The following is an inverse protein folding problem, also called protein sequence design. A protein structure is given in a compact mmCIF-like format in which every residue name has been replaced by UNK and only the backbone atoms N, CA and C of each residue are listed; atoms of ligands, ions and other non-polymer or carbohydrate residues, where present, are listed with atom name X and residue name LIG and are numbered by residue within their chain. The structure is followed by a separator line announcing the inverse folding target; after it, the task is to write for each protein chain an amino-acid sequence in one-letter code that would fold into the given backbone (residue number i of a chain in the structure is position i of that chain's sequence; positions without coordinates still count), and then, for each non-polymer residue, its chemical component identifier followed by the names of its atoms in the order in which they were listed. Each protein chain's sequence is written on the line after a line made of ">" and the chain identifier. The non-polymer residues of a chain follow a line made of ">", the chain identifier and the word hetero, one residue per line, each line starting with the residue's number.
data_IF_078918991632
#
_entry.id   IF_078918991632
#
_cell.length_a   1.000
_cell.length_b   1.000
_cell.length_c   1.000
_cell.angle_alpha   90.00
_cell.angle_beta   90.00
_cell.angle_gamma   90.00
#
_symmetry.space_group_name_H-M   'P 1'
#
loop_
_entity.id
_entity.type
_entity.pdbx_description
1 polymer ?
#
# COMPACT_ATOMS: atom_id res chain seq x y z
N UNK A 1 -26.68 3.33 8.20
CA UNK A 1 -26.36 2.00 8.00
C UNK A 1 -26.49 1.63 6.25
N UNK A 2 -27.56 2.61 6.00
CA UNK A 2 -27.54 2.46 4.23
C UNK A 2 -26.74 3.01 2.78
N UNK A 3 -25.78 3.17 3.43
CA UNK A 3 -24.48 3.15 2.42
C UNK A 3 -24.21 1.73 2.12
N UNK A 4 -24.19 0.34 2.68
CA UNK A 4 -24.02 -0.70 3.01
C UNK A 4 -24.76 -1.70 2.32
N UNK A 5 -24.93 -2.42 1.63
CA UNK A 5 -26.18 -3.51 1.07
C UNK A 5 -26.18 -4.35 2.06
N UNK A 6 -25.15 -5.26 2.76
CA UNK A 6 -24.67 -5.75 3.72
C UNK A 6 -25.65 -5.25 5.54
N UNK A 7 -25.45 -3.86 5.85
CA UNK A 7 -25.81 -3.22 6.29
C UNK A 7 -24.91 -3.00 7.67
N UNK A 8 -23.68 -3.31 7.16
CA UNK A 8 -22.53 -2.83 7.97
C UNK A 8 -21.28 -2.46 6.98
N UNK A 9 -20.65 -1.31 7.51
CA UNK A 9 -18.87 -1.25 6.73
C UNK A 9 -17.85 -2.79 6.41
N UNK A 10 -17.68 -2.86 5.69
CA UNK A 10 -16.92 -4.43 5.29
C UNK A 10 -15.61 -4.14 5.86
N UNK A 11 -15.27 -4.85 6.64
CA UNK A 11 -13.94 -4.97 7.43
C UNK A 11 -12.77 -5.02 6.67
N UNK A 12 -11.52 -4.35 6.83
CA UNK A 12 -10.03 -5.01 6.31
C UNK A 12 -9.94 -5.98 5.92
N UNK A 13 -9.74 -6.74 4.63
CA UNK A 13 -9.53 -7.90 4.32
C UNK A 13 -10.31 -9.04 4.47
N UNK A 14 -11.78 -8.44 4.91
CA UNK A 14 -12.90 -9.45 5.28
C UNK A 14 -12.97 -10.64 3.70
N UNK A 15 -12.87 -9.92 2.53
CA UNK A 15 -12.66 -10.84 1.57
C UNK A 15 -11.49 -11.28 0.92
N UNK A 16 -10.05 -11.56 2.00
CA UNK A 16 -9.02 -12.02 1.60
C UNK A 16 -9.18 -13.70 2.06
N UNK A 17 -8.14 -14.37 1.31
CA UNK A 17 -7.89 -15.58 2.09
C UNK A 17 -7.13 -15.84 2.95
N UNK A 18 -6.88 -16.21 3.87
CA UNK A 18 -6.33 -16.84 5.17
C UNK A 18 -6.04 -18.44 5.64
N UNK A 19 -4.99 -18.85 5.65
CA UNK A 19 -4.42 -19.91 6.15
C UNK A 19 -5.19 -20.90 7.25
N UNK A 20 -4.73 -22.13 7.72
CA UNK A 20 -5.19 -22.57 9.02
C UNK A 20 -4.97 -21.75 10.37
N UNK A 21 -3.60 -20.95 10.20
CA UNK A 21 -3.26 -20.10 11.13
C UNK A 21 -3.56 -18.51 11.20
N UNK A 22 -4.92 -18.25 10.28
CA UNK A 22 -5.32 -16.88 10.40
C UNK A 22 -3.95 -15.93 9.36
N UNK A 23 -3.00 -16.51 8.82
CA UNK A 23 -2.49 -16.00 7.97
C UNK A 23 -2.90 -15.31 6.44
N UNK A 24 -2.69 -13.93 5.93
CA UNK A 24 -3.01 -14.18 4.59
C UNK A 24 -1.89 -14.88 3.68
N UNK A 25 -3.37 -15.35 2.99
CA UNK A 25 -2.68 -16.28 1.62
C UNK A 25 -1.98 -15.35 0.57
N UNK A 26 -1.16 -15.93 -0.29
CA UNK A 26 -0.55 -15.17 -1.43
C UNK A 26 -1.74 -15.01 -2.31
N UNK A 27 -1.60 -14.58 -3.73
CA UNK A 27 -2.29 -14.35 -5.04
C UNK A 27 -1.70 -14.39 -5.52
N UNK A 28 -1.86 -15.47 -6.63
CA UNK A 28 -1.47 -15.75 -8.35
C UNK A 28 -1.68 -14.76 -8.93
N UNK A 29 -2.26 -13.67 -8.97
CA UNK A 29 -2.94 -12.90 -9.54
C UNK A 29 -1.83 -11.40 -8.85
N UNK A 30 -0.57 -12.01 -9.65
CA UNK A 30 0.18 -10.38 -9.33
C UNK A 30 0.14 -9.18 -10.74
N UNK A 31 -0.18 -7.85 -10.08
CA UNK A 31 0.41 -6.89 -11.14
C UNK A 31 1.41 -5.92 -10.96
N UNK A 32 2.42 -5.34 -11.50
CA UNK A 32 3.25 -4.64 -11.47
C UNK A 32 2.97 -3.36 -11.79
N UNK A 33 2.58 -2.60 -10.92
CA UNK A 33 1.76 -0.73 -11.28
C UNK A 33 3.02 -0.28 -11.59
N UNK A 34 4.13 -0.43 -11.11
CA UNK A 34 5.54 0.91 -11.57
C UNK A 34 6.86 -0.37 -11.21
N UNK A 35 7.30 0.31 -12.35
CA UNK A 35 8.72 -0.65 -12.72
C UNK A 35 9.73 0.37 -13.19
N UNK A 36 11.07 0.48 -12.67
CA UNK A 36 12.13 1.05 -12.88
C UNK A 36 12.21 0.63 -14.60
N UNK A 37 12.41 -0.39 -14.86
CA UNK A 37 12.81 -0.30 -16.37
C UNK A 37 11.26 0.44 -17.46
N UNK A 38 10.73 0.69 -17.04
CA UNK A 38 9.41 1.69 -17.66
C UNK A 38 9.52 3.15 -17.14
N UNK A 39 10.31 3.53 -16.58
CA UNK A 39 10.92 4.57 -15.98
C UNK A 39 10.58 5.42 -14.99
N UNK A 40 9.62 4.04 -14.26
CA UNK A 40 9.47 5.27 -12.46
C UNK A 40 10.79 4.85 -11.48
N UNK A 41 11.13 6.05 -11.04
CA UNK A 41 12.10 5.98 -10.55
C UNK A 41 12.63 4.93 -9.47
N UNK A 42 12.06 4.58 -8.29
CA UNK A 42 11.43 3.51 -7.59
C UNK A 42 12.60 3.62 -6.21
N UNK A 43 12.87 4.94 -5.76
CA UNK A 43 13.92 5.56 -5.12
C UNK A 43 13.37 5.48 -3.64
N UNK A 44 12.40 4.43 -3.70
CA UNK A 44 11.54 4.78 -2.01
C UNK A 44 12.41 4.57 -1.02
N UNK A 45 11.83 5.27 -0.08
CA UNK A 45 12.53 5.48 1.58
C UNK A 45 11.77 4.38 2.54
N UNK A 46 12.33 4.00 3.72
CA UNK A 46 11.52 3.44 4.89
C UNK A 46 11.21 1.93 3.93
N UNK A 47 12.01 1.62 3.75
CA UNK A 47 11.66 0.01 3.33
C UNK A 47 12.68 -1.02 4.67
N UNK A 48 12.11 -2.33 4.43
CA UNK A 48 13.16 -2.76 5.56
C UNK A 48 13.76 -3.56 4.46
N UNK A 49 15.26 -3.84 5.17
CA UNK A 49 16.34 -4.47 4.30
C UNK A 49 16.17 -6.08 4.82
N UNK A 50 16.20 -6.76 3.64
CA UNK A 50 15.91 -8.52 3.59
C UNK A 50 17.01 -8.35 4.49
N UNK A 51 17.47 -9.84 5.06
CA UNK A 51 18.86 -10.84 5.18
C UNK A 51 18.76 -11.66 4.62
N UNK A 52 19.62 -12.45 3.61
CA UNK A 52 19.79 -13.04 2.36
C UNK A 52 20.42 -12.33 1.34
N UNK A 53 19.77 -13.59 0.25
CA UNK A 53 20.57 -13.62 -1.20
C UNK A 53 19.41 -13.02 -1.80
N UNK A 54 20.17 -11.11 -2.45
CA UNK A 54 19.22 -10.11 -3.41
C UNK A 54 19.05 -10.86 -4.42
N UNK A 55 19.42 -11.97 -5.43
CA UNK A 55 18.63 -12.53 -6.19
C UNK A 55 16.93 -13.13 -6.37
N UNK A 56 16.72 -13.00 -4.95
CA UNK A 56 15.19 -13.57 -4.88
C UNK A 56 14.18 -12.20 -4.20
N UNK A 57 14.68 -11.25 -4.24
CA UNK A 57 14.16 -9.73 -3.95
C UNK A 57 12.57 -9.20 -4.51
N UNK A 58 12.76 -9.67 -5.55
CA UNK A 58 11.21 -9.21 -6.67
C UNK A 58 10.66 -10.71 -6.22
N UNK A 59 11.01 -12.30 -6.36
CA UNK A 59 9.90 -13.33 -6.05
C UNK A 59 9.33 -13.30 -5.19
N UNK A 60 10.16 -13.10 -4.32
CA UNK A 60 9.85 -13.26 -2.21
C UNK A 60 8.91 -12.18 -2.02
N UNK A 61 9.18 -10.86 -3.12
CA UNK A 61 8.23 -9.52 -2.97
C UNK A 61 6.54 -10.33 -3.57
N UNK A 62 6.61 -11.06 -5.10
CA UNK A 62 5.57 -11.30 -5.68
C UNK A 62 4.69 -12.42 -4.29
N UNK A 63 5.75 -13.24 -3.67
CA UNK A 63 5.15 -14.18 -3.21
C UNK A 63 4.60 -13.67 -1.89
N UNK A 64 4.70 -13.03 -1.22
CA UNK A 64 4.61 -12.24 0.11
C UNK A 64 3.42 -11.20 -0.75
N UNK A 65 1.88 -11.64 0.14
CA UNK A 65 1.20 -10.89 0.03
C UNK A 65 1.12 -9.18 0.69
N UNK A 66 1.88 -9.20 1.84
CA UNK A 66 2.08 -8.15 2.48
C UNK A 66 3.09 -7.26 1.50
N UNK A 67 3.70 -7.57 0.55
CA UNK A 67 4.79 -6.99 0.29
C UNK A 67 4.06 -5.97 -0.86
N UNK A 68 4.16 -4.41 -0.69
CA UNK A 68 3.50 -3.64 -1.81
C UNK A 68 4.26 -3.16 -2.71
N UNK A 69 6.04 -2.87 -2.33
CA UNK A 69 7.25 -2.63 -3.11
C UNK A 69 8.35 -3.23 -2.65
N UNK A 70 9.25 -3.47 -3.71
CA UNK A 70 10.53 -3.76 -3.04
C UNK A 70 11.97 -2.69 -4.28
N UNK A 71 12.89 -2.85 -3.86
CA UNK A 71 14.01 -2.26 -4.30
C UNK A 71 15.53 -2.96 -4.30
N UNK A 72 16.28 -3.43 -5.08
CA UNK A 72 17.45 -3.38 -5.14
C UNK A 72 18.62 -2.05 -5.48
N UNK A 73 20.01 -2.65 -4.24
CA UNK A 73 20.90 -1.62 -4.52
C UNK A 73 22.05 -2.56 -4.31
N UNK A 74 23.55 -1.62 -4.79
CA UNK A 74 24.62 -2.15 -4.00
C UNK A 74 24.68 -3.13 -2.70
N UNK A 75 24.22 -2.47 -2.07
CA UNK A 75 23.79 -3.06 -0.42
C UNK A 75 23.05 -3.68 0.01
N UNK A 76 22.14 -4.23 -1.23
CA UNK A 76 21.84 -5.23 -1.18
C UNK A 76 19.43 -5.23 -0.89
N UNK A 77 18.87 -5.74 -0.79
CA UNK A 77 17.72 -5.85 -1.13
C UNK A 77 16.16 -5.06 0.12
N UNK A 78 15.87 -3.98 -0.78
CA UNK A 78 14.55 -3.86 0.56
C UNK A 78 13.27 -4.00 0.70
N UNK A 79 12.35 -4.38 1.25
CA UNK A 79 11.18 -4.68 1.01
C UNK A 79 10.46 -3.34 1.58
N UNK A 80 8.89 -2.78 1.41
CA UNK A 80 7.95 -2.76 2.33
C UNK A 80 7.14 -0.93 1.17
N UNK A 81 6.03 -0.73 1.97
CA UNK A 81 5.28 0.18 1.18
C UNK A 81 6.20 1.41 0.41
N UNK A 82 6.83 2.25 1.00
CA UNK A 82 8.06 2.79 0.23
C UNK A 82 7.19 4.66 0.35
N UNK A 83 7.79 5.56 0.73
CA UNK A 83 7.51 6.39 0.64
C UNK A 83 8.69 7.44 0.22
N UNK A 84 8.11 8.42 -0.45
CA UNK A 84 8.78 9.66 -1.55
C UNK A 84 9.92 8.70 -2.64
N UNK A 85 9.61 7.80 -3.38
CA UNK A 85 9.78 7.10 -4.30
C UNK A 85 10.33 7.69 -5.16
N UNK A 86 10.15 9.20 -5.98
CA UNK A 86 10.33 9.59 -6.77
C UNK A 86 11.49 10.94 -6.46
N UNK A 87 11.82 11.38 -5.61
CA UNK A 87 12.67 12.35 -5.57
C UNK A 87 14.18 12.38 -4.45
N UNK A 88 14.45 10.46 -4.25
CA UNK A 88 15.72 10.61 -3.41
C UNK A 88 16.63 10.95 -4.45
N UNK A 89 17.70 11.34 -3.99
CA UNK A 89 19.11 12.03 -4.33
C UNK A 89 20.42 11.01 -4.51
N UNK A 90 20.33 10.44 -2.90
CA UNK A 90 21.27 9.87 -2.18
C UNK A 90 21.39 8.47 -3.17
N UNK A 91 20.53 8.17 -3.53
CA UNK A 91 20.08 6.65 -3.91
C UNK A 91 19.34 6.36 -5.11
N UNK A 92 19.68 5.22 -6.33
CA UNK A 92 19.55 5.00 -7.56
C UNK A 92 19.20 3.45 -7.45
N UNK A 93 18.07 2.93 -7.52
CA UNK A 93 18.07 1.35 -7.51
C UNK A 93 18.62 0.45 -8.73
N UNK A 94 19.20 -0.37 -8.44
CA UNK A 94 19.59 -1.10 -9.89
C UNK A 94 18.28 -1.79 -10.14
N UNK A 95 17.20 -2.37 -9.70
CA UNK A 95 15.90 -2.26 -9.85
C UNK A 95 14.72 -2.42 -8.41
N UNK A 96 13.57 -1.89 -9.17
CA UNK A 96 12.14 -1.88 -8.20
C UNK A 96 11.19 -1.90 -8.68
N UNK A 97 10.19 -2.32 -8.26
CA UNK A 97 8.48 -2.74 -8.56
C UNK A 97 8.08 -2.28 -7.39
N UNK A 98 6.59 -1.83 -7.94
CA UNK A 98 5.56 -1.58 -7.12
C UNK A 98 4.44 -2.61 -7.48
N UNK A 99 4.06 -3.56 -6.44
CA UNK A 99 3.63 -4.53 -6.77
C UNK A 99 1.97 -4.91 -6.28
N UNK A 100 1.04 -5.11 -7.26
CA UNK A 100 -0.57 -5.15 -6.76
C UNK A 100 -0.90 -6.84 -6.72
N UNK A 101 -0.96 -7.14 -5.36
CA UNK A 101 -1.70 -8.65 -4.85
C UNK A 101 -2.85 -8.56 -5.26
N UNK A 102 -3.97 -9.60 -6.24
CA UNK A 102 -5.16 -9.83 -6.29
C UNK A 102 -5.51 -8.54 -6.62
N UNK A 103 -6.53 -8.23 -6.86
CA UNK A 103 -7.68 -6.89 -7.10
C UNK A 103 -8.51 -6.19 -6.61
N UNK A 104 -8.61 -4.64 -6.55
CA UNK A 104 -9.20 -3.97 -5.82
C UNK A 104 -10.60 -3.58 -6.42
N UNK A 105 -11.42 -3.65 -5.48
CA UNK A 105 -12.85 -2.83 -5.65
C UNK A 105 -13.26 -1.58 -4.77
N UNK A 106 -13.49 -0.75 -5.48
CA UNK A 106 -13.56 0.35 -4.74
C UNK A 106 -15.13 0.27 -4.72
N UNK A 107 -14.85 0.81 -3.19
CA UNK A 107 -16.59 1.18 -2.26
C UNK A 107 -16.66 2.57 -2.30
N UNK A 108 -16.45 3.43 -2.02
CA UNK A 108 -16.89 5.06 -1.79
C UNK A 108 -15.90 5.68 -2.80
N UNK A 109 -15.84 7.17 -3.16
CA UNK A 109 -15.13 7.79 -3.42
C UNK A 109 -15.39 8.95 -2.24
N UNK A 110 -13.72 9.51 -2.06
CA UNK A 110 -13.60 10.33 -0.76
C UNK A 110 -13.06 11.88 -1.58
N UNK A 111 -13.38 12.17 -2.28
CA UNK A 111 -12.88 13.20 -3.16
C UNK A 111 -13.47 14.48 -2.17
N UNK A 112 -13.43 15.25 -1.16
CA UNK A 112 -13.81 16.18 -0.42
C UNK A 112 -14.41 15.50 0.92
N UNK A 113 -13.43 14.84 1.00
CA UNK A 113 -13.40 14.49 2.90
C UNK A 113 -11.81 14.41 3.01
N UNK A 114 -11.59 14.35 4.52
CA UNK A 114 -10.52 13.90 5.22
C UNK A 114 -10.57 12.78 5.96
N UNK A 115 -9.89 12.01 5.65
CA UNK A 115 -9.54 10.12 6.81
C UNK A 115 -8.58 11.10 7.58
N UNK A 116 -8.65 10.96 8.28
CA UNK A 116 -7.87 11.25 10.26
C UNK A 116 -6.98 9.65 10.14
N UNK A 117 -5.77 9.54 10.53
CA UNK A 117 -4.55 8.68 10.61
C UNK A 117 -4.09 7.82 9.69
N UNK A 118 -4.07 8.42 8.16
CA UNK A 118 -3.58 8.36 7.55
C UNK A 118 -1.70 8.86 7.33
N UNK A 119 -1.30 7.53 6.53
CA UNK A 119 0.53 8.49 6.33
C UNK A 119 0.62 9.18 5.02
N UNK A 120 1.52 9.79 5.16
CA UNK A 120 2.14 10.77 4.38
C UNK A 120 2.76 9.86 3.22
N UNK A 121 2.22 9.51 2.12
CA UNK A 121 3.48 8.96 1.35
C UNK A 121 4.21 9.74 0.11
N UNK A 122 3.91 10.69 0.03
CA UNK A 122 4.60 11.30 -0.82
C UNK A 122 4.28 13.23 -0.46
N UNK A 123 4.81 14.41 -0.87
CA UNK A 123 3.97 15.37 -1.11
C UNK A 123 4.17 15.78 -2.69
N UNK A 124 3.40 16.89 -2.71
CA UNK A 124 3.57 17.57 -4.43
C UNK A 124 4.30 19.36 -4.50
N UNK A 125 5.61 18.78 -4.42
CA UNK A 125 5.84 20.38 -4.01
C UNK A 125 7.30 20.55 -4.95
N UNK A 126 7.87 19.04 -5.53
CA UNK A 126 9.37 18.57 -5.83
C UNK A 126 9.17 18.78 -6.97
N UNK A 127 8.15 19.63 -8.10
CA UNK A 127 7.95 18.98 -9.26
C UNK A 127 7.82 18.02 -10.31
N UNK A 128 8.18 16.45 -9.25
CA UNK A 128 8.45 15.21 -10.01
C UNK A 128 7.01 15.09 -11.08
N UNK A 129 5.96 15.66 -10.46
CA UNK A 129 4.50 15.44 -11.39
C UNK A 129 4.45 17.00 -11.96
N UNK A 130 4.22 16.42 -13.56
CA UNK A 130 4.65 17.78 -14.14
C UNK A 130 2.62 17.60 -14.58
N UNK A 131 1.86 16.76 -14.33
CA UNK A 131 -0.11 16.82 -14.21
C UNK A 131 0.30 16.24 -12.69
N UNK A 132 -1.63 16.75 -12.44
CA UNK A 132 -2.08 16.44 -11.19
C UNK A 132 -2.36 15.21 -11.39
N UNK A 133 -2.93 14.60 -12.74
CA UNK A 133 -2.74 13.38 -13.03
C UNK A 133 -1.88 12.24 -12.49
N UNK A 134 -1.32 12.67 -12.40
CA UNK A 134 -0.08 11.21 -12.76
C UNK A 134 0.41 11.32 -11.31
N UNK A 135 0.36 12.55 -10.46
CA UNK A 135 0.34 12.03 -8.60
C UNK A 135 -0.84 11.93 -8.25
N UNK A 136 -2.06 11.80 -8.68
CA UNK A 136 -3.56 10.91 -8.22
C UNK A 136 -3.25 9.71 -8.40
N UNK A 137 -2.59 9.16 -10.11
CA UNK A 137 -1.84 7.89 -10.17
C UNK A 137 -0.79 7.11 -9.70
N UNK A 138 -0.43 7.74 -9.00
CA UNK A 138 0.41 7.52 -8.22
C UNK A 138 0.42 7.93 -6.82
N UNK A 139 -0.59 8.06 -6.36
CA UNK A 139 -1.31 7.79 -4.98
C UNK A 139 -1.59 6.86 -4.77
N UNK A 140 -2.91 6.37 -5.60
CA UNK A 140 -4.16 5.29 -6.10
C UNK A 140 -2.79 3.88 -5.90
N UNK A 141 -1.70 3.80 -6.66
CA UNK A 141 -0.63 2.96 -6.96
C UNK A 141 -0.59 2.15 -5.41
N UNK A 142 0.09 3.24 -4.54
CA UNK A 142 0.29 3.08 -3.52
C UNK A 142 -0.52 2.29 -2.61
N UNK A 143 -1.47 2.54 -2.04
CA UNK A 143 -2.46 2.27 -1.32
C UNK A 143 -2.92 0.45 -2.49
N UNK A 144 -2.61 0.70 -3.40
CA UNK A 144 -3.20 -0.84 -4.53
C UNK A 144 -2.20 -1.34 -4.65
N UNK A 145 -0.77 -0.81 -3.83
CA UNK A 145 0.34 -2.07 -3.67
C UNK A 145 0.06 -2.88 -2.18
N UNK A 146 -0.68 -2.18 -0.83
CA UNK A 146 -0.58 -2.58 0.22
C UNK A 146 -2.11 -3.18 0.24
N UNK A 147 -2.29 -4.90 0.28
CA UNK A 147 -3.16 -5.33 0.63
C UNK A 147 -4.21 -4.67 1.96
N UNK A 148 -3.40 -4.18 3.11
CA UNK A 148 -3.82 -3.68 4.31
C UNK A 148 -4.79 -2.29 4.26
N UNK A 149 -3.92 -1.57 3.28
CA UNK A 149 -4.72 -0.06 2.48
C UNK A 149 -6.34 -0.12 2.41
N UNK A 150 -6.79 0.48 2.85
CA UNK A 150 -8.18 0.83 2.74
C UNK A 150 -8.50 2.19 2.15
N UNK A 151 -7.73 3.10 2.47
CA UNK A 151 -8.33 4.76 2.24
C UNK A 151 -6.79 5.10 1.82
N UNK A 152 -7.18 5.97 0.69
CA UNK A 152 -6.08 6.75 -0.20
C UNK A 152 -6.85 8.17 -0.31
N UNK A 153 -6.06 9.16 -0.27
CA UNK A 153 -6.40 10.51 -0.68
C UNK A 153 -5.26 11.23 -0.96
N UNK A 154 -5.89 12.46 -2.35
CA UNK A 154 -4.76 12.89 -2.91
C UNK A 154 -5.27 14.76 -2.95
N UNK A 155 -4.34 15.58 -1.81
CA UNK A 155 -4.79 16.69 -1.81
C UNK A 155 -3.45 17.61 -2.79
N UNK A 156 -3.59 18.60 -3.81
CA UNK A 156 -2.54 18.89 -4.31
C UNK A 156 -1.43 19.50 -3.18
N UNK A 157 -2.06 20.79 -1.94
CA UNK A 157 -1.44 21.03 -1.62
C UNK A 157 -0.61 20.89 -0.25
N UNK A 158 -1.22 19.38 -0.02
CA UNK A 158 -0.90 18.38 1.17
C UNK A 158 -0.56 17.31 0.85
N UNK A 159 -0.25 16.93 -1.26
CA UNK A 159 0.20 15.47 -1.18
C UNK A 159 -0.97 14.12 -1.36
N UNK A 160 0.30 13.33 -1.37
CA UNK A 160 -0.63 11.71 -0.98
C UNK A 160 -0.25 11.22 0.24
N UNK A 161 -1.84 10.73 1.05
CA UNK A 161 -1.93 10.26 2.15
C UNK A 161 -2.20 8.81 1.88
N UNK A 162 -2.16 7.71 2.42
CA UNK A 162 -2.23 6.18 2.09
C UNK A 162 -2.57 5.73 3.62
N UNK A 163 -3.70 5.00 3.98
CA UNK A 163 -3.44 3.71 5.10
C UNK A 163 -2.15 3.24 4.95
N UNK A 164 -1.62 3.28 6.16
CA UNK A 164 -0.15 2.38 6.35
C UNK A 164 -0.32 1.16 7.81
N UNK A 165 -0.35 0.28 7.49
CA UNK A 165 -0.60 -0.36 8.92
C UNK A 165 0.47 -0.58 9.67
N UNK A 166 1.38 -0.25 9.46
CA UNK A 166 2.48 -0.48 10.14
C UNK A 166 2.77 0.78 11.48
N UNK A 167 2.06 1.74 11.08
CA UNK A 167 1.78 2.92 12.13
C UNK A 167 0.58 2.54 13.16
N UNK A 168 1.07 3.30 14.42
CA UNK A 168 -0.05 3.13 15.97
C UNK A 168 -1.46 4.03 15.66
N UNK A 169 -1.29 4.79 14.89
CA UNK A 169 -2.46 5.93 14.75
C UNK A 169 -3.22 5.66 13.21
N UNK A 170 -4.27 4.77 13.26
CA UNK A 170 -5.05 4.38 11.73
C UNK A 170 -6.72 4.88 12.03
N UNK A 171 -7.10 4.66 11.17
CA UNK A 171 -8.56 4.93 10.97
C UNK A 171 -9.32 3.90 11.74
N UNK A 172 -10.17 4.15 12.51
CA UNK A 172 -10.95 3.24 13.07
C UNK A 172 -11.76 2.57 12.19
N UNK A 173 -12.42 1.11 12.55
CA UNK A 173 -13.15 0.23 12.32
C UNK A 173 -14.63 0.58 13.10
N UNK A 174 -16.03 0.50 12.97
CA UNK A 174 -16.34 1.27 11.56
C UNK A 174 -15.94 2.87 11.66
N UNK A 175 -15.42 3.12 10.30
CA UNK A 175 -15.44 4.81 9.80
C UNK A 175 -16.26 5.60 10.09
N UNK A 176 -16.23 6.80 11.32
CA UNK A 176 -17.32 7.72 11.39
C UNK A 176 -16.87 8.73 11.02
N UNK A 177 -17.82 9.83 11.17
CA UNK A 177 -17.99 11.59 10.98
C UNK A 177 -17.03 11.81 12.16
N UNK A 178 -16.55 11.11 13.22
CA UNK A 178 -15.59 11.52 13.95
C UNK A 178 -14.01 11.98 13.64
N UNK A 179 -13.78 11.00 12.60
CA UNK A 179 -12.47 10.48 11.69
C UNK A 179 -12.76 10.86 10.00
N UNK A 180 -13.58 11.25 9.79
CA UNK A 180 -13.93 11.42 8.38
C UNK A 180 -14.61 13.07 8.63
N UNK A 181 -13.90 14.24 7.67
CA UNK A 181 -14.22 15.38 7.86
C UNK A 181 -14.76 16.17 6.58
N UNK A 182 -15.37 16.52 6.53
CA UNK A 182 -15.51 17.60 4.94
C UNK A 182 -15.24 19.18 4.69
N UNK A 183 -15.06 19.61 6.11
CA UNK A 183 -15.09 21.19 6.25
C UNK A 183 -13.50 21.63 6.65
N UNK A 184 -12.26 20.74 6.83
CA UNK A 184 -11.13 20.71 6.73
C UNK A 184 -10.26 21.36 5.55
N UNK A 185 -9.39 22.50 5.78
CA UNK A 185 -8.17 22.84 4.00
C UNK A 185 -8.20 21.62 3.76
N UNK A 186 -7.20 20.48 4.66
CA UNK A 186 -7.30 19.25 3.56
C UNK A 186 -8.71 18.65 2.35
N UNK A 187 -9.74 18.62 3.44
CA UNK A 187 -11.10 18.28 2.70
C UNK A 187 -11.47 19.06 1.73
N UNK A 188 -11.11 20.24 1.51
CA UNK A 188 -11.79 21.33 0.69
C UNK A 188 -10.45 21.45 -0.76
N UNK A 189 -9.62 20.74 -0.08
CA UNK A 189 -8.57 20.43 -1.44
C UNK A 189 -8.20 18.78 -1.66
N UNK A 190 -8.68 18.02 -1.14
CA UNK A 190 -9.17 16.75 -1.59
C UNK A 190 -9.72 16.32 -2.79
N UNK A 191 -8.79 16.26 -4.01
CA UNK A 191 -9.37 16.36 -5.18
C UNK A 191 -9.88 15.16 -6.31
N UNK A 192 -8.94 13.95 -5.19
CA UNK A 192 -8.98 12.29 -5.42
C UNK A 192 -9.05 11.55 -4.41
N UNK A 193 -9.50 10.52 -4.19
CA UNK A 193 -9.46 9.40 -3.26
C UNK A 193 -10.89 8.09 -3.19
N UNK A 194 -10.23 7.15 -2.67
CA UNK A 194 -11.35 5.89 -2.65
C UNK A 194 -10.78 5.08 -1.22
N UNK A 195 -12.18 4.76 -1.02
CA UNK A 195 -12.48 4.03 0.21
C UNK A 195 -12.03 2.28 -0.57
N UNK A 196 -11.60 1.30 -0.34
CA UNK A 196 -11.05 0.16 -1.26
C UNK A 196 -11.22 -0.71 -0.45
N UNK A 197 -11.40 -2.05 -1.16
CA UNK A 197 -11.38 -3.66 -0.57
C UNK A 197 -10.36 -4.00 -1.50
N UNK A 198 -9.25 -5.04 -0.90
CA UNK A 198 -8.52 -5.84 -1.71
C UNK A 198 -9.24 -6.80 -1.63
N UNK A 199 -8.96 -7.83 -2.71
CA UNK A 199 -9.51 -9.36 -2.96
C UNK A 199 -8.85 -9.92 -3.69
N UNK A 200 -8.71 -11.69 -3.35
CA UNK A 200 -8.20 -12.10 -4.22
C UNK A 200 -9.37 -12.88 -4.86
N UNK A 201 -8.93 -13.27 -6.36
CA UNK A 201 -10.05 -13.98 -6.99
C UNK A 201 -10.14 -15.36 -6.29
N UNK A 202 -11.32 -15.80 -6.64
CA UNK A 202 -11.58 -17.62 -6.11
C UNK A 202 -10.66 -18.78 -7.09
N UNK A 203 -10.42 -19.27 -6.19
CA UNK A 203 -8.99 -20.62 -6.90
C UNK A 203 -7.74 -19.52 -6.89
N UNK A 204 -7.51 -18.67 -6.93
CA UNK A 204 -6.06 -17.54 -7.31
C UNK A 204 -5.43 -17.85 -6.18
N UNK A 205 -5.64 -17.76 -4.32
CA UNK A 205 -4.97 -17.77 -3.20
C UNK A 205 -4.34 -19.34 -3.29
N UNK A 206 -3.01 -19.29 -3.11
CA UNK A 206 -1.57 -20.03 -2.33
C UNK A 206 -1.55 -20.20 -1.06
N UNK A 207 -1.25 -20.75 -0.56
CA UNK A 207 -0.33 -21.15 0.57
C UNK A 207 0.63 -20.51 0.68
N UNK A 208 1.14 -19.33 1.46
CA UNK A 208 2.27 -19.09 1.20
C UNK A 208 2.92 -19.53 2.60
N UNK A 209 4.22 -20.45 1.97
CA UNK A 209 5.23 -20.59 2.68
C UNK A 209 6.51 -19.90 2.83
N UNK A 210 6.47 -19.11 4.23
CA UNK A 210 7.73 -17.98 4.25
C UNK A 210 9.21 -19.01 3.79
N UNK A 211 9.79 -18.61 3.11
CA UNK A 211 10.84 -19.38 2.71
C UNK A 211 11.78 -18.59 3.76
N UNK A 212 12.35 -19.73 4.70
CA UNK A 212 12.39 -19.75 5.92
C UNK A 212 11.36 -19.14 6.88
N UNK A 213 11.05 -19.83 7.78
CA UNK A 213 10.63 -19.40 9.04
C UNK A 213 12.03 -18.35 10.04
N UNK A 214 11.00 -17.23 10.21
CA UNK A 214 11.70 -16.49 11.08
C UNK A 214 11.77 -17.57 12.87
N UNK A 215 12.98 -17.51 12.96
CA UNK A 215 13.14 -18.87 14.72
C UNK A 215 12.64 -17.18 15.00
N UNK A 216 10.95 -17.29 15.50
CA UNK A 216 11.09 -16.54 16.61
C UNK A 216 11.64 -17.05 17.50
N UNK A 217 12.74 -16.77 18.38
CA UNK A 217 13.72 -17.00 20.00
C UNK A 217 12.03 -17.17 20.62
N UNK A 218 11.61 -18.60 20.73
CA UNK A 218 11.26 -18.34 21.66
C UNK A 218 11.10 -17.35 22.95
N UNK A 219 10.03 -16.71 23.41
CA UNK A 219 9.88 -16.35 24.91
C UNK A 219 9.95 -17.47 25.89
N UNK A 220 11.33 -17.69 26.34
CA UNK A 220 11.59 -18.85 27.41
C UNK A 220 10.90 -18.36 28.44
N UNK A 221 10.27 -19.01 29.61
CA UNK A 221 9.72 -18.78 30.63
C UNK A 221 9.90 -18.30 31.55
#
# INVERSE_FOLDING_TARGET
>A
NGAWPAGKQPRSLECWPRNDTGGYMSCKQVTVLEDTELGWPGKCRHLAKLNGSFSQCAEDCKRNPLCPSWQTGSAGCWQGLGQDCFVRTDFTPIRAQRVQHGSVRVLMNLTGWQIVGLAKSFDNSHGYFLKQADAIEACRKVCYSDIRCQYWQFAPKYGCWVEDSSQNYHPPWPLTTEWAYRSTPFALDCVAGEYIQHTCPKGMATPFAPAVQERLTSCMV
#
